data_IF_582329223075
#
_entry.id   IF_582329223075
#
_cell.length_a   1.000
_cell.length_b   1.000
_cell.length_c   1.000
_cell.angle_alpha   90.00
_cell.angle_beta   90.00
_cell.angle_gamma   90.00
#
_symmetry.space_group_name_H-M   'P 1'
#
loop_
_entity.id
_entity.type
_entity.pdbx_description
1 polymer ?
#
# COMPACT_ATOMS: atom_id res chain seq x y z
N UNK A 1 14.54 11.02 9.03
CA UNK A 1 13.95 9.52 9.00
C UNK A 1 14.24 8.61 9.81
N UNK A 2 15.48 7.77 9.99
CA UNK A 2 16.17 6.81 10.89
C UNK A 2 15.16 6.77 12.27
N UNK A 3 15.03 7.99 12.96
CA UNK A 3 14.16 8.01 14.07
C UNK A 3 12.56 7.62 13.98
N UNK A 4 12.01 8.00 12.39
CA UNK A 4 10.25 7.76 12.14
C UNK A 4 10.59 6.92 11.98
N UNK A 5 11.35 5.51 11.01
CA UNK A 5 11.79 4.60 10.85
C UNK A 5 11.65 3.51 11.97
N UNK A 6 12.48 3.76 13.12
CA UNK A 6 12.66 3.31 14.09
C UNK A 6 10.98 3.32 15.31
N UNK A 7 10.17 4.33 14.64
CA UNK A 7 8.76 4.72 15.65
C UNK A 7 8.23 4.21 14.72
N UNK A 8 8.04 3.73 13.48
CA UNK A 8 6.97 2.92 12.90
C UNK A 8 5.89 4.34 11.88
N UNK A 9 7.21 5.17 11.94
CA UNK A 9 6.11 6.54 11.41
C UNK A 9 6.31 6.86 9.96
N UNK A 10 6.93 6.14 9.65
CA UNK A 10 6.92 5.83 8.26
C UNK A 10 6.00 5.06 7.56
N UNK A 11 5.15 5.53 6.81
CA UNK A 11 4.04 4.43 5.46
C UNK A 11 4.59 4.51 4.16
N UNK A 12 4.49 3.12 3.42
CA UNK A 12 4.28 3.18 2.42
C UNK A 12 2.83 2.95 1.83
N UNK A 13 2.71 3.53 1.28
CA UNK A 13 1.10 3.38 0.52
C UNK A 13 1.39 2.51 -1.01
N UNK A 14 0.98 1.29 -1.37
CA UNK A 14 0.87 0.97 -2.81
C UNK A 14 -0.20 1.38 -3.43
N UNK A 15 -0.57 3.11 -4.58
CA UNK A 15 -1.39 2.62 -5.49
C UNK A 15 -1.62 1.82 -6.93
N UNK A 16 -2.60 0.99 -6.93
CA UNK A 16 -3.08 0.52 -7.46
C UNK A 16 -4.47 1.08 -8.65
N UNK A 17 -3.94 1.34 -9.59
CA UNK A 17 -5.31 1.87 -10.38
C UNK A 17 -5.68 1.22 -11.33
N UNK A 18 -7.13 1.05 -12.04
CA UNK A 18 -7.35 0.31 -12.94
C UNK A 18 -8.01 1.71 -13.37
N UNK A 19 -8.35 0.93 -14.58
CA UNK A 19 -9.26 1.66 -15.72
C UNK A 19 -10.53 1.14 -15.64
N UNK A 20 -11.94 1.56 -15.93
CA UNK A 20 -13.31 1.17 -15.85
C UNK A 20 -14.04 1.91 -16.96
N UNK A 21 -14.12 1.76 -18.55
CA UNK A 21 -14.44 2.45 -18.93
C UNK A 21 -14.00 3.81 -18.83
N UNK A 22 -14.73 4.98 -18.72
CA UNK A 22 -14.02 6.48 -18.79
C UNK A 22 -14.06 6.90 -17.18
N UNK A 23 -13.71 5.92 -16.47
CA UNK A 23 -13.11 6.46 -14.87
C UNK A 23 -11.43 5.41 -14.25
N UNK A 24 -11.34 5.95 -13.84
CA UNK A 24 -10.31 5.66 -13.04
C UNK A 24 -10.47 5.03 -11.47
N UNK A 25 -10.62 3.97 -11.03
CA UNK A 25 -10.55 3.05 -9.52
C UNK A 25 -9.32 2.83 -9.34
N UNK A 26 -9.84 3.12 -7.90
CA UNK A 26 -8.43 2.99 -6.87
C UNK A 26 -8.74 1.26 -5.91
N UNK A 27 -7.50 0.73 -6.07
CA UNK A 27 -8.00 -0.41 -4.91
C UNK A 27 -7.88 0.01 -3.59
N UNK A 28 -8.51 -0.15 -2.49
CA UNK A 28 -9.12 -0.24 -1.04
C UNK A 28 -9.39 -1.59 -0.82
N UNK A 29 -9.09 -1.98 0.68
CA UNK A 29 -9.71 -2.80 1.13
C UNK A 29 -10.64 -2.56 2.33
N UNK A 30 -11.12 -3.05 2.81
CA UNK A 30 -12.57 -3.05 3.77
C UNK A 30 -11.78 -3.85 5.01
N UNK A 31 -11.55 -3.57 6.33
CA UNK A 31 -10.87 -4.31 7.00
C UNK A 31 -12.59 -4.14 8.08
N UNK A 32 -12.68 -5.50 8.95
CA UNK A 32 -13.73 -6.00 9.45
C UNK A 32 -14.20 -4.79 10.53
N UNK A 33 -13.50 -4.78 11.19
CA UNK A 33 -12.95 -3.61 12.36
C UNK A 33 -12.16 -2.02 12.30
N UNK A 34 -11.91 -1.88 11.07
CA UNK A 34 -11.19 -0.56 10.97
C UNK A 34 -12.08 -0.09 9.54
N UNK A 35 -13.13 0.12 8.99
CA UNK A 35 -13.47 0.51 7.46
C UNK A 35 -12.81 0.23 6.56
N UNK A 36 -13.16 1.26 5.91
CA UNK A 36 -12.62 0.85 4.34
C UNK A 36 -10.96 1.87 4.00
N UNK A 37 -10.12 1.17 3.98
CA UNK A 37 -8.41 1.79 3.91
C UNK A 37 -8.36 1.22 2.65
N UNK A 38 -6.92 2.73 2.43
CA UNK A 38 -6.03 2.37 1.70
C UNK A 38 -5.28 1.53 2.06
N UNK A 39 -4.52 0.47 1.00
CA UNK A 39 -3.45 -0.38 1.22
C UNK A 39 -2.33 0.09 1.34
N UNK A 40 -1.29 0.13 2.58
CA UNK A 40 -0.67 0.61 3.31
C UNK A 40 0.69 -0.01 4.33
N UNK A 41 1.07 0.62 4.68
CA UNK A 41 2.32 -0.82 6.12
C UNK A 41 3.10 -0.07 6.60
N UNK A 42 3.83 -0.31 7.38
CA UNK A 42 5.46 0.30 7.79
C UNK A 42 6.26 0.27 6.98
N UNK A 43 7.01 0.96 6.68
CA UNK A 43 8.70 0.94 6.24
C UNK A 43 9.06 0.58 7.29
N UNK A 44 9.93 -1.14 6.93
CA UNK A 44 10.42 -2.29 7.75
C UNK A 44 12.48 -1.61 7.47
N UNK A 45 13.24 -1.34 8.62
CA UNK A 45 14.36 -0.95 8.60
C UNK A 45 15.42 -1.97 7.35
N UNK A 46 14.65 -3.13 6.76
CA UNK A 46 15.33 -4.31 6.27
C UNK A 46 14.68 -3.93 4.84
N UNK A 47 14.04 -3.52 4.45
CA UNK A 47 13.34 -2.99 2.99
C UNK A 47 14.20 -2.08 2.20
N UNK A 48 15.17 -2.58 1.18
CA UNK A 48 15.73 -2.03 0.01
C UNK A 48 15.57 -0.96 -0.36
N UNK A 49 14.08 -0.12 -0.86
CA UNK A 49 13.51 0.51 -1.09
C UNK A 49 11.92 0.72 -0.30
N UNK A 50 11.65 2.58 -0.60
CA UNK A 50 10.10 2.80 -0.97
C UNK A 50 9.44 1.69 -1.79
N UNK A 51 9.66 1.48 -2.90
CA UNK A 51 9.00 1.00 -3.63
C UNK A 51 9.11 -0.68 -3.14
N UNK A 52 10.24 -1.36 -2.79
CA UNK A 52 10.31 -3.09 -2.54
C UNK A 52 9.18 -3.02 -1.26
N UNK A 53 9.55 -1.76 -0.11
CA UNK A 53 8.33 -2.04 0.74
C UNK A 53 7.19 -1.99 0.43
N UNK A 54 6.76 -1.28 -0.38
CA UNK A 54 5.22 -0.74 -1.58
C UNK A 54 4.81 -2.00 -1.55
N UNK A 55 5.48 -2.74 -2.61
CA UNK A 55 5.48 -3.90 -3.16
C UNK A 55 5.20 -5.48 -2.30
N UNK A 56 6.01 -5.24 -1.26
CA UNK A 56 5.82 -6.14 0.25
C UNK A 56 4.62 -6.27 0.63
N UNK A 57 4.18 -4.71 0.88
CA UNK A 57 2.89 -4.30 1.69
C UNK A 57 1.80 -4.42 0.73
N UNK A 58 1.77 -4.49 -0.63
CA UNK A 58 0.64 -5.06 -1.57
C UNK A 58 0.54 -6.66 -1.80
N UNK A 59 1.65 -6.73 -1.61
CA UNK A 59 1.25 -8.81 -1.22
C UNK A 59 0.83 -9.33 0.01
N UNK A 60 1.06 -8.65 0.92
CA UNK A 60 1.11 -9.03 2.63
C UNK A 60 -0.42 -8.79 2.46
N UNK A 61 -0.95 -7.32 2.04
CA UNK A 61 -2.56 -7.14 2.67
C UNK A 61 -3.70 -7.25 1.69
N UNK A 62 -2.72 -7.40 0.18
CA UNK A 62 -4.13 -7.81 -1.09
C UNK A 62 -3.81 -8.50 -1.95
N UNK A 63 -2.65 -9.76 -1.70
CA UNK A 63 -1.96 -10.81 -2.44
C UNK A 63 -1.66 -10.33 -3.83
N UNK A 64 -1.85 -9.17 -3.88
CA UNK A 64 -1.11 -8.88 -5.11
C UNK A 64 0.35 -8.95 -5.77
N UNK A 65 1.05 -10.11 -6.17
CA UNK A 65 2.18 -9.88 -6.48
C UNK A 65 3.01 -9.72 -8.08
N UNK A 66 1.70 -9.60 -8.74
CA UNK A 66 2.53 -9.91 -9.87
C UNK A 66 2.37 -8.34 -10.88
N UNK A 67 3.28 -7.90 -9.59
CA UNK A 67 3.47 -5.71 -10.81
C UNK A 67 4.25 -5.90 -11.83
N UNK A 68 3.82 -5.29 -12.86
CA UNK A 68 4.69 -4.77 -14.10
C UNK A 68 5.90 -3.38 -13.77
N UNK A 69 5.31 -3.04 -12.57
CA UNK A 69 6.58 -1.93 -12.72
C UNK A 69 6.05 -0.97 -11.16
N UNK A 70 6.62 -0.21 -10.64
CA UNK A 70 6.64 0.68 -9.49
C UNK A 70 7.08 1.86 -9.46
N UNK A 71 6.69 3.00 -9.77
CA UNK A 71 7.10 4.36 -9.62
C UNK A 71 6.81 5.02 -8.28
N UNK A 72 7.62 5.32 -7.68
CA UNK A 72 7.36 6.68 -6.37
C UNK A 72 7.20 7.66 -7.34
N UNK A 73 6.03 8.23 -6.61
CA UNK A 73 4.67 9.37 -7.09
C UNK A 73 5.45 10.69 -5.82
N UNK A 74 5.42 10.19 -4.82
CA UNK A 74 5.36 11.51 -3.58
C UNK A 74 5.38 10.96 -2.59
N UNK A 75 5.92 12.22 -1.24
CA UNK A 75 5.03 11.58 0.21
C UNK A 75 4.08 13.01 0.61
N UNK A 76 3.82 12.33 1.59
CA UNK A 76 2.96 13.20 2.50
C UNK A 76 3.00 13.40 3.81
N UNK A 77 2.90 14.21 4.40
CA UNK A 77 3.37 14.72 6.08
C UNK A 77 1.73 14.74 6.26
N UNK A 78 1.37 13.66 6.31
CA UNK A 78 -0.49 13.43 7.20
C UNK A 78 -1.05 14.29 8.46
N UNK A 79 0.32 14.27 8.82
CA UNK A 79 -0.04 14.87 10.34
C UNK A 79 -1.13 13.85 11.48
N UNK A 80 -0.97 13.01 10.58
CA UNK A 80 -2.02 12.23 11.84
C UNK A 80 -0.80 11.01 12.37
N UNK A 81 -0.96 10.89 13.88
CA UNK A 81 0.17 10.17 14.28
C UNK A 81 1.47 10.36 14.07
N UNK A 82 1.69 11.66 13.53
CA UNK A 82 3.12 11.86 13.08
C UNK A 82 3.48 11.20 11.84
N UNK A 83 2.87 10.06 11.10
CA UNK A 83 2.89 9.59 9.79
C UNK A 83 3.29 10.29 8.54
N UNK A 84 4.67 10.30 7.87
CA UNK A 84 5.08 10.09 6.56
C UNK A 84 4.59 9.25 5.66
N UNK A 85 4.38 9.18 4.91
CA UNK A 85 3.18 8.34 3.94
C UNK A 85 4.09 8.67 2.60
N UNK A 86 4.64 7.68 2.20
CA UNK A 86 5.39 7.17 0.79
C UNK A 86 4.16 6.42 -0.60
N UNK A 87 4.14 7.37 -1.13
CA UNK A 87 3.25 6.95 -2.41
C UNK A 87 3.70 6.18 -3.40
N UNK A 88 3.52 5.09 -3.69
CA UNK A 88 3.88 4.29 -5.39
C UNK A 88 2.63 3.77 -5.97
N UNK A 89 3.41 4.46 -7.20
CA UNK A 89 2.30 3.72 -8.71
C UNK A 89 2.60 2.36 -8.77
N UNK A 90 1.78 1.52 -8.51
CA UNK A 90 1.74 -0.22 -9.04
C UNK A 90 0.76 -0.36 -9.91
N UNK A 91 1.57 -0.67 -11.45
CA UNK A 91 0.86 -1.13 -12.59
C UNK A 91 0.70 -3.08 -12.28
N UNK A 92 -0.45 -2.63 -12.94
CA UNK A 92 -0.91 -4.39 -12.80
C UNK A 92 -1.38 -4.51 -14.38
N UNK A 93 -0.50 -5.55 -15.32
CA UNK A 93 -1.19 -5.95 -16.58
C UNK A 93 -2.46 -6.69 -16.44
N UNK A 94 -2.50 -7.71 -15.25
CA UNK A 94 -3.46 -8.31 -15.26
C UNK A 94 -4.82 -7.64 -14.79
N UNK A 95 -6.10 -8.03 -15.44
CA UNK A 95 -7.43 -7.33 -15.82
C UNK A 95 -7.90 -7.70 -14.18
N UNK A 96 -8.26 -7.14 -12.87
CA UNK A 96 -8.56 -7.65 -11.78
C UNK A 96 -10.05 -7.66 -11.60
N UNK A 97 -10.39 -8.00 -10.63
CA UNK A 97 -11.64 -8.55 -10.62
C UNK A 97 -12.44 -7.16 -9.46
N UNK A 98 -13.32 -6.78 -9.76
CA UNK A 98 -13.85 -5.21 -8.96
C UNK A 98 -14.02 -5.27 -7.60
N UNK A 99 -13.71 -6.79 -7.06
CA UNK A 99 -13.38 -7.09 -5.41
C UNK A 99 -13.34 -8.79 -5.48
N UNK A 100 -12.24 -9.08 -4.07
CA UNK A 100 -12.11 -10.32 -3.94
C UNK A 100 -11.70 -9.87 -2.45
N UNK A 101 -11.70 -11.76 -1.34
CA UNK A 101 -11.61 -11.73 -0.04
C UNK A 101 -10.49 -11.76 0.22
N UNK A 102 -9.11 -11.73 0.85
CA UNK A 102 -8.17 -11.93 0.99
C UNK A 102 -7.82 -12.36 2.59
N UNK A 103 -6.24 -12.70 3.35
CA UNK A 103 -6.54 -13.41 4.42
C UNK A 103 -5.12 -12.37 4.27
N UNK A 104 -4.70 -11.01 4.97
CA UNK A 104 -3.61 -10.48 5.34
C UNK A 104 -2.58 -11.24 5.73
N UNK A 105 -1.19 -10.76 5.88
CA UNK A 105 -0.24 -11.87 6.01
C UNK A 105 0.47 -11.14 7.15
N UNK A 106 -0.09 -10.02 7.28
CA UNK A 106 0.56 -8.92 8.46
C UNK A 106 -0.26 -8.30 9.47
N UNK A 107 -0.17 -8.96 10.90
CA UNK A 107 -1.40 -8.24 12.08
C UNK A 107 -2.83 -8.23 11.91
N UNK A 108 -3.39 -9.06 10.58
CA UNK A 108 -4.84 -8.72 10.45
C UNK A 108 -5.46 -7.51 9.89
N UNK A 109 -4.41 -6.65 8.89
CA UNK A 109 -4.71 -5.92 8.71
C UNK A 109 -5.09 -4.39 9.58
N UNK A 110 -4.70 -4.55 10.80
CA UNK A 110 -4.65 -3.04 11.29
C UNK A 110 -3.93 -2.38 11.46
N UNK A 111 -2.64 -2.54 10.75
CA UNK A 111 -1.70 -1.18 10.30
C UNK A 111 -2.01 0.05 9.69
#
# INVERSE_FOLDING_TARGET
MEERIRNREVKVCPVVLRKSGNYRELLLFEHPLADVQLVKGTLKPSDISIESAALRELEEESGLSSVSSAYYLDCWESGFQNQLWHFVLCEIDQELPNSWSFFTQDDGGLE
#
